data_IF_198640971394
#
_entry.id   IF_198640971394
#
_cell.length_a   1.000
_cell.length_b   1.000
_cell.length_c   1.000
_cell.angle_alpha   90.00
_cell.angle_beta   90.00
_cell.angle_gamma   90.00
#
_symmetry.space_group_name_H-M   'P 1'
#
loop_
_entity.id
_entity.type
_entity.pdbx_description
1 polymer ?
#
# COMPACT_ATOMS: atom_id res chain seq x y z
N UNK A 1 -1.80 22.99 -8.34
CA UNK A 1 -0.95 22.48 -7.60
C UNK A 1 0.55 22.87 -7.99
N UNK A 2 1.51 23.56 -7.41
CA UNK A 2 3.00 23.92 -8.16
C UNK A 2 3.49 22.05 -8.51
N UNK A 3 4.18 21.81 -9.46
CA UNK A 3 4.73 20.63 -9.94
C UNK A 3 5.36 20.25 -8.65
N UNK A 4 6.51 20.69 -8.02
CA UNK A 4 7.19 20.92 -6.72
C UNK A 4 7.32 20.64 -5.34
N UNK A 5 5.96 20.64 -5.08
CA UNK A 5 5.39 20.54 -3.61
C UNK A 5 3.64 20.34 -3.52
N UNK A 6 3.55 19.35 -2.59
CA UNK A 6 2.64 18.99 -2.07
C UNK A 6 2.15 19.99 -0.45
N UNK A 7 1.05 20.11 -0.47
CA UNK A 7 0.96 21.22 0.65
C UNK A 7 0.66 19.56 1.95
N UNK A 8 0.16 18.58 2.10
CA UNK A 8 -0.37 17.80 2.94
C UNK A 8 -1.71 17.83 3.30
N UNK A 9 -2.46 19.04 2.63
CA UNK A 9 -3.76 19.28 3.13
C UNK A 9 -4.91 18.05 2.55
N UNK A 10 -4.05 17.33 1.47
CA UNK A 10 -5.21 16.10 0.79
C UNK A 10 -4.41 14.93 1.15
N UNK A 11 -4.68 13.35 1.54
CA UNK A 11 -3.85 12.48 1.21
C UNK A 11 -4.86 11.54 1.05
N UNK A 12 -4.87 10.56 -0.19
CA UNK A 12 -5.58 9.23 -0.80
C UNK A 12 -4.79 8.04 -0.17
N UNK A 13 -5.50 7.48 -0.55
CA UNK A 13 -4.89 5.82 -0.78
C UNK A 13 -5.30 5.38 -1.95
N UNK A 14 -4.49 4.48 -2.93
CA UNK A 14 -4.79 4.05 -4.13
C UNK A 14 -5.12 2.32 -2.92
N UNK A 15 -6.23 1.73 -3.39
CA UNK A 15 -7.08 0.48 -2.80
C UNK A 15 -6.54 -0.53 -3.87
N UNK A 16 -5.33 -0.62 -4.84
CA UNK A 16 -5.08 -1.87 -6.00
C UNK A 16 -4.08 -0.68 -6.62
N UNK A 17 -3.90 -1.20 -7.96
CA UNK A 17 -2.69 -0.72 -8.51
C UNK A 17 -3.30 0.70 -9.14
N UNK A 18 -1.64 1.75 -8.29
CA UNK A 18 -1.84 2.92 -9.12
C UNK A 18 -1.84 2.70 -10.39
N UNK A 19 -2.29 3.95 -10.89
CA UNK A 19 -2.22 3.96 -12.78
C UNK A 19 -0.92 4.97 -13.10
N UNK A 20 0.10 4.45 -13.83
CA UNK A 20 1.62 5.00 -13.95
C UNK A 20 1.53 6.40 -14.61
N UNK A 21 0.20 7.08 -14.33
CA UNK A 21 0.09 8.65 -15.39
C UNK A 21 0.80 9.16 -13.42
N UNK A 22 0.64 8.63 -12.51
CA UNK A 22 0.36 9.48 -11.14
C UNK A 22 2.39 9.22 -11.15
N UNK A 23 2.83 8.73 -11.75
CA UNK A 23 4.46 8.69 -11.81
C UNK A 23 4.37 10.05 -11.89
N UNK A 24 5.70 10.67 -11.00
CA UNK A 24 6.43 11.91 -10.95
C UNK A 24 5.56 13.22 -11.24
N UNK A 25 4.34 12.61 -10.70
CA UNK A 25 3.25 13.95 -10.73
C UNK A 25 2.46 13.59 -9.12
N UNK A 26 2.48 12.89 -8.32
CA UNK A 26 1.60 12.77 -7.32
C UNK A 26 2.88 12.04 -6.18
N UNK A 27 3.31 12.66 -5.25
CA UNK A 27 4.32 12.77 -4.44
C UNK A 27 3.53 11.69 -3.24
N UNK A 28 4.63 10.08 -3.31
CA UNK A 28 4.21 8.84 -2.80
C UNK A 28 4.92 9.23 -1.13
N UNK A 29 3.84 8.92 -0.49
CA UNK A 29 4.35 9.70 1.58
C UNK A 29 4.17 8.05 2.09
N UNK A 30 3.99 7.16 1.52
CA UNK A 30 3.42 5.87 2.07
C UNK A 30 3.13 4.82 1.33
N UNK A 31 3.39 3.54 2.32
CA UNK A 31 2.27 2.31 1.84
C UNK A 31 1.61 1.82 3.08
N UNK A 32 0.21 1.53 2.65
CA UNK A 32 -0.67 0.88 3.51
C UNK A 32 -0.03 -0.20 3.65
N UNK A 33 0.20 -1.05 5.10
CA UNK A 33 0.54 -2.43 5.17
C UNK A 33 -0.07 -3.27 6.11
N UNK A 34 -1.23 -2.53 6.38
CA UNK A 34 -2.16 -3.45 7.49
C UNK A 34 -3.85 -2.46 7.10
N UNK A 35 -4.69 -3.09 6.82
CA UNK A 35 -5.97 -2.23 6.70
C UNK A 35 -6.63 -2.07 5.98
N UNK A 36 -5.63 -2.14 4.72
CA UNK A 36 -6.28 -1.53 3.10
C UNK A 36 -7.92 -2.44 3.00
N UNK A 37 -7.90 -3.38 3.07
CA UNK A 37 -9.38 -4.09 2.70
C UNK A 37 -10.51 -3.62 3.35
N UNK A 38 -10.22 -2.65 4.43
CA UNK A 38 -11.12 -1.63 4.76
C UNK A 38 -11.86 -0.74 4.25
N UNK A 39 -10.79 -0.35 3.46
CA UNK A 39 -10.88 0.99 2.55
C UNK A 39 -11.71 0.62 1.23
N UNK A 40 -11.46 -0.51 0.97
CA UNK A 40 -12.10 -1.49 -0.66
C UNK A 40 -13.87 -1.20 -0.24
N UNK A 41 -13.83 -1.52 1.48
CA UNK A 41 -15.02 -1.24 2.00
C UNK A 41 -16.28 -0.34 1.99
N UNK A 42 -15.83 0.91 1.63
CA UNK A 42 -16.73 2.46 1.34
C UNK A 42 -17.40 2.40 0.32
N UNK A 43 -18.65 2.41 0.53
CA UNK A 43 -19.31 3.05 -0.38
C UNK A 43 -18.73 4.00 -1.80
N UNK A 44 -19.20 3.76 -2.57
CA UNK A 44 -18.41 4.37 -3.69
C UNK A 44 -19.41 5.57 -3.89
N UNK A 45 -18.38 6.85 -4.24
CA UNK A 45 -19.06 8.14 -4.07
C UNK A 45 -20.13 8.36 -5.37
N UNK A 46 -20.64 9.31 -5.87
CA UNK A 46 -21.48 9.28 -7.12
C UNK A 46 -21.62 10.75 -7.66
N UNK A 47 -20.73 11.60 -6.84
CA UNK A 47 -20.07 12.89 -7.18
C UNK A 47 -19.37 13.09 -8.09
N UNK A 48 -18.83 14.02 -8.52
CA UNK A 48 -17.58 14.27 -9.60
C UNK A 48 -16.54 13.94 -9.02
N UNK A 49 -15.07 12.65 -10.13
CA UNK A 49 -14.22 12.23 -9.21
C UNK A 49 -14.68 11.18 -8.15
N UNK A 50 -16.08 11.10 -8.22
CA UNK A 50 -16.58 9.83 -7.15
C UNK A 50 -16.19 10.06 -5.54
N UNK A 51 -16.84 11.73 -5.66
CA UNK A 51 -16.64 12.24 -4.10
C UNK A 51 -18.18 11.83 -3.47
N UNK A 52 -18.26 11.89 -2.14
CA UNK A 52 -19.79 12.18 -1.50
C UNK A 52 -20.39 13.48 -1.74
N UNK A 53 -21.16 13.34 -2.54
CA UNK A 53 -22.15 14.77 -3.24
C UNK A 53 -22.87 14.98 -1.04
N UNK A 54 -23.68 13.66 -0.52
CA UNK A 54 -24.01 13.94 0.53
C UNK A 54 -23.23 13.27 1.95
N UNK A 55 -22.94 14.33 3.01
CA UNK A 55 -22.40 14.37 3.89
C UNK A 55 -22.23 13.57 4.72
N UNK A 56 -23.55 13.48 4.59
CA UNK A 56 -24.06 11.79 5.53
C UNK A 56 -23.23 10.52 5.37
N UNK A 57 -22.80 10.38 4.19
CA UNK A 57 -22.21 9.24 3.67
C UNK A 57 -20.34 9.07 3.89
N UNK A 58 -19.93 10.13 4.62
CA UNK A 58 -18.66 10.49 4.95
C UNK A 58 -17.97 10.21 5.98
N UNK A 59 -17.30 8.88 6.03
CA UNK A 59 -16.80 8.49 7.08
C UNK A 59 -15.89 8.68 7.84
N UNK A 60 -15.92 9.54 9.28
CA UNK A 60 -15.28 10.52 10.20
C UNK A 60 -13.55 9.62 10.49
N UNK A 61 -12.88 10.66 9.85
CA UNK A 61 -11.51 10.22 10.59
C UNK A 61 -11.46 10.40 11.81
N UNK A 62 -11.46 9.44 12.70
CA UNK A 62 -10.81 9.54 14.77
C UNK A 62 -9.88 10.31 14.65
N UNK A 63 -8.96 9.67 14.50
CA UNK A 63 -7.76 9.96 14.13
C UNK A 63 -6.69 9.69 13.38
N UNK A 64 -5.17 10.38 13.90
CA UNK A 64 -4.59 9.97 12.69
C UNK A 64 -3.21 10.28 14.09
N UNK A 65 -2.02 9.41 13.85
CA UNK A 65 -1.29 9.97 15.07
C UNK A 65 0.29 8.87 13.99
N UNK A 66 1.61 9.45 14.52
CA UNK A 66 2.78 9.18 14.18
C UNK A 66 2.92 7.75 15.24
N UNK A 67 3.51 6.41 14.53
CA UNK A 67 3.69 5.64 15.48
C UNK A 67 4.65 6.38 16.97
N UNK A 68 6.01 6.80 16.47
CA UNK A 68 6.95 7.52 17.75
C UNK A 68 5.99 8.41 18.56
N UNK A 69 4.57 8.97 18.37
CA UNK A 69 4.11 9.86 19.30
C UNK A 69 2.97 8.44 20.50
N UNK A 70 2.90 7.72 19.61
CA UNK A 70 2.40 6.63 20.80
C UNK A 70 3.16 5.80 22.34
N UNK A 71 2.23 5.43 22.84
CA UNK A 71 3.36 4.40 23.85
C UNK A 71 3.94 3.39 23.41
N UNK A 72 5.23 3.52 24.09
CA UNK A 72 6.27 2.17 23.48
C UNK A 72 5.45 0.72 23.22
N UNK A 73 4.74 0.89 24.25
CA UNK A 73 3.33 -0.50 24.20
C UNK A 73 2.58 -0.76 23.41
N UNK A 74 2.13 0.57 23.00
CA UNK A 74 0.72 0.34 21.64
C UNK A 74 1.39 0.55 20.53
N UNK A 75 3.16 0.51 20.57
CA UNK A 75 3.41 1.14 19.28
C UNK A 75 2.87 -0.68 18.09
N UNK A 76 3.01 -0.41 17.50
CA UNK A 76 2.72 -1.73 16.30
C UNK A 76 4.07 -2.08 15.73
N UNK A 77 4.21 -3.11 15.87
CA UNK A 77 5.62 -3.79 15.43
C UNK A 77 5.79 -4.65 14.66
N UNK A 78 6.12 -4.14 13.14
CA UNK A 78 5.90 -4.98 11.87
C UNK A 78 7.93 -5.28 11.77
N UNK A 79 7.68 -6.47 10.74
CA UNK A 79 9.05 -6.61 10.48
C UNK A 79 8.65 -6.95 8.51
N UNK A 80 9.89 -6.70 8.01
CA UNK A 80 9.72 -6.78 6.64
C UNK A 80 11.01 -7.68 6.13
N UNK A 81 10.74 -8.40 4.68
CA UNK A 81 12.28 -8.57 4.20
C UNK A 81 13.31 -7.59 3.39
N UNK A 82 14.18 -7.45 3.71
CA UNK A 82 15.12 -6.73 3.74
C UNK A 82 15.36 -6.97 2.07
N UNK A 83 15.42 -5.98 0.75
CA UNK A 83 15.38 -5.97 -0.71
C UNK A 83 16.70 -6.38 -0.74
N UNK A 84 17.53 -6.11 -0.16
CA UNK A 84 18.92 -5.98 -0.17
C UNK A 84 19.67 -7.29 0.44
N UNK A 85 18.48 -8.04 0.92
CA UNK A 85 18.89 -9.81 0.90
C UNK A 85 19.12 -11.20 0.13
N UNK A 86 19.86 -11.70 0.06
CA UNK A 86 19.87 -13.27 -0.41
C UNK A 86 18.72 -13.82 -0.20
N UNK A 87 17.62 -13.70 0.78
CA UNK A 87 16.19 -14.42 0.65
C UNK A 87 15.38 -13.70 -0.39
N UNK A 88 15.26 -12.08 0.12
CA UNK A 88 14.32 -11.51 -1.31
C UNK A 88 14.85 -11.75 -2.56
N UNK A 89 16.37 -11.71 -3.12
CA UNK A 89 16.96 -12.24 -4.64
C UNK A 89 16.10 -13.70 -4.36
N UNK A 90 15.92 -14.19 -3.66
CA UNK A 90 15.34 -16.09 -3.51
C UNK A 90 13.65 -15.51 -4.18
N UNK A 91 12.76 -15.18 -3.13
CA UNK A 91 11.72 -14.53 -3.30
C UNK A 91 11.02 -13.79 -4.49
N UNK A 92 12.23 -12.99 -5.35
CA UNK A 92 12.17 -12.89 -6.29
C UNK A 92 12.14 -14.09 -7.59
N UNK A 93 13.02 -14.44 -7.72
CA UNK A 93 13.22 -15.60 -8.74
C UNK A 93 11.92 -16.78 -8.35
N UNK A 94 11.69 -17.12 -7.40
CA UNK A 94 10.76 -17.96 -7.40
C UNK A 94 9.40 -17.36 -8.05
N UNK A 95 9.10 -15.80 -7.49
CA UNK A 95 8.08 -15.50 -8.32
C UNK A 95 7.99 -15.27 -9.69
N UNK A 96 9.17 -14.60 -10.26
CA UNK A 96 9.16 -14.87 -11.47
C UNK A 96 9.25 -16.31 -12.31
N UNK A 97 9.06 -17.64 -11.92
CA UNK A 97 9.73 -18.56 -12.39
C UNK A 97 8.40 -19.18 -11.92
N UNK A 98 7.16 -19.41 -11.68
CA UNK A 98 6.35 -20.13 -11.04
C UNK A 98 6.18 -21.04 -11.72
N UNK A 99 6.15 -22.28 -11.25
CA UNK A 99 5.51 -23.77 -12.24
C UNK A 99 5.02 -24.46 -11.03
N UNK A 100 3.84 -24.41 -11.09
CA UNK A 100 2.68 -25.14 -10.22
C UNK A 100 1.60 -26.06 -10.83
N UNK A 101 0.70 -26.20 -10.80
CA UNK A 101 -0.40 -26.69 -11.11
C UNK A 101 -1.26 -25.96 -12.19
N UNK A 102 -0.80 -24.83 -12.17
CA UNK A 102 -1.57 -23.69 -12.95
C UNK A 102 -0.33 -23.33 -13.91
N UNK A 103 0.82 -22.71 -13.26
CA UNK A 103 1.59 -22.12 -14.34
C UNK A 103 2.91 -23.19 -14.95
N UNK A 104 2.22 -23.88 -16.17
CA UNK A 104 3.16 -24.83 -16.43
C UNK A 104 4.93 -24.23 -17.16
N UNK A 105 4.88 -23.22 -17.97
CA UNK A 105 5.83 -22.70 -18.62
C UNK A 105 6.39 -21.24 -17.43
N UNK A 106 7.37 -21.23 -17.07
CA UNK A 106 7.83 -20.17 -16.36
C UNK A 106 8.25 -19.15 -17.14
N UNK A 107 7.53 -18.02 -16.42
CA UNK A 107 8.26 -16.61 -17.77
C UNK A 107 9.25 -16.01 -17.77
N UNK A 108 10.00 -16.39 -16.77
CA UNK A 108 11.43 -15.72 -16.72
C UNK A 108 11.74 -14.31 -16.30
N UNK A 109 10.18 -13.97 -15.68
CA UNK A 109 10.51 -12.55 -15.26
C UNK A 109 9.37 -12.23 -14.65
N UNK A 110 9.67 -11.24 -13.75
CA UNK A 110 8.42 -10.24 -13.35
C UNK A 110 8.35 -8.63 -12.76
N UNK A 111 7.01 -8.16 -13.42
CA UNK A 111 6.95 -6.40 -13.41
C UNK A 111 7.13 -6.45 -11.69
N UNK A 112 7.86 -5.51 -12.00
CA UNK A 112 8.19 -4.44 -10.31
C UNK A 112 7.00 -4.52 -9.79
N UNK A 113 6.10 -3.75 -10.24
CA UNK A 113 4.70 -3.57 -9.38
C UNK A 113 4.10 -4.74 -8.97
N UNK A 114 4.58 -6.04 -9.54
CA UNK A 114 4.03 -7.37 -8.60
C UNK A 114 4.90 -8.03 -7.97
N UNK A 115 6.18 -7.38 -7.72
CA UNK A 115 6.84 -7.17 -6.63
C UNK A 115 7.01 -6.92 -5.05
N UNK A 116 6.04 -7.45 -4.44
CA UNK A 116 5.71 -6.56 -2.80
C UNK A 116 6.86 -6.76 -2.07
N UNK A 117 7.16 -6.48 -1.11
CA UNK A 117 8.05 -6.60 -0.15
C UNK A 117 7.20 -7.28 0.65
N UNK A 118 7.28 -8.69 1.37
CA UNK A 118 6.43 -9.02 2.51
C UNK A 118 7.06 -8.28 3.79
N UNK A 119 5.96 -7.98 4.38
CA UNK A 119 5.59 -7.52 5.79
C UNK A 119 4.68 -8.27 6.57
N UNK A 120 4.91 -8.50 7.52
CA UNK A 120 4.32 -9.03 9.12
C UNK A 120 4.31 -8.18 9.89
N UNK A 121 2.98 -8.67 10.93
CA UNK A 121 3.33 -8.22 12.40
C UNK A 121 3.72 -8.74 12.55
N UNK A 122 4.78 -8.42 14.14
CA UNK A 122 5.59 -9.33 15.13
C UNK A 122 4.86 -9.38 15.99
N UNK A 123 4.48 -10.77 16.24
CA UNK A 123 3.79 -11.34 17.74
C UNK A 123 4.11 -10.91 18.51
N UNK A 124 3.10 -10.01 19.29
CA UNK A 124 3.41 -9.83 21.13
C UNK A 124 3.67 -11.40 21.65
N UNK A 125 5.01 -10.82 22.25
CA UNK A 125 5.72 -12.56 22.61
C UNK A 125 4.59 -12.47 24.20
#
# INVERSE_FOLDING_TARGET
>A
LSPDTGTGAELYAVIGHAPRQLDRNIAVVGRVIEGIEHLATLPRGKGEAGVYDDPALRVPIVSVRLGNELPAGERPRFEYLGSDTASFAEYVRVRANRNDAFYKVPAGGIDVCNVQVPIRRVGTP
#
